data_IF_774919343183
#
_entry.id   IF_774919343183
#
_cell.length_a   1.000
_cell.length_b   1.000
_cell.length_c   1.000
_cell.angle_alpha   90.00
_cell.angle_beta   90.00
_cell.angle_gamma   90.00
#
_symmetry.space_group_name_H-M   'P 1'
#
loop_
_entity.id
_entity.type
_entity.pdbx_description
1 polymer ?
#
# COMPACT_ATOMS: atom_id res chain seq x y z
N UNK A 1 -12.71 -19.04 -19.80
CA UNK A 1 -13.76 -18.07 -19.80
C UNK A 1 -13.07 -17.22 -18.48
N UNK A 2 -12.93 -16.06 -19.23
CA UNK A 2 -12.61 -14.79 -17.97
C UNK A 2 -13.18 -14.64 -17.20
N UNK A 3 -12.99 -14.89 -15.97
CA UNK A 3 -13.73 -14.42 -14.67
C UNK A 3 -13.61 -13.23 -14.35
N UNK A 4 -14.32 -12.28 -14.04
CA UNK A 4 -14.01 -11.11 -13.64
C UNK A 4 -14.43 -10.81 -12.04
N UNK A 5 -13.85 -10.70 -11.29
CA UNK A 5 -13.90 -10.52 -9.72
C UNK A 5 -13.47 -9.34 -9.01
N UNK A 6 -14.01 -8.81 -8.42
CA UNK A 6 -14.10 -7.17 -7.65
C UNK A 6 -14.14 -7.56 -6.65
N UNK A 7 -12.94 -6.81 -5.63
CA UNK A 7 -13.36 -6.65 -3.69
C UNK A 7 -13.06 -5.00 -3.43
N UNK A 8 -14.26 -4.49 -2.57
CA UNK A 8 -13.72 -3.52 -1.63
C UNK A 8 -13.48 -3.40 -0.32
N UNK A 9 -12.40 -2.93 0.04
CA UNK A 9 -12.12 -3.41 1.65
C UNK A 9 -11.88 -1.71 2.06
N UNK A 10 -12.80 -1.48 3.27
CA UNK A 10 -12.02 -0.39 4.22
C UNK A 10 -10.12 -1.01 5.18
N UNK A 11 -9.80 -0.51 4.90
CA UNK A 11 -8.52 0.03 6.05
C UNK A 11 -8.81 0.84 6.97
N UNK A 12 -9.29 0.29 8.18
CA UNK A 12 -9.51 1.44 9.10
C UNK A 12 -8.29 1.17 10.32
N UNK A 13 -8.31 2.24 10.87
CA UNK A 13 -6.92 2.64 11.94
C UNK A 13 -7.34 2.00 13.39
N UNK A 14 -8.36 1.84 13.54
CA UNK A 14 -9.29 0.62 14.73
C UNK A 14 -8.46 -0.68 14.31
N UNK A 15 -8.19 -1.62 13.64
CA UNK A 15 -8.32 -2.58 13.78
C UNK A 15 -6.21 -2.88 13.14
N UNK A 16 -6.19 -1.60 12.06
CA UNK A 16 -5.11 -2.16 11.30
C UNK A 16 -4.08 -0.71 11.27
N UNK A 17 -2.46 -1.06 11.15
CA UNK A 17 -1.82 -0.39 10.53
C UNK A 17 -1.87 0.16 9.29
N UNK A 18 -2.18 1.00 8.73
CA UNK A 18 -2.20 1.76 6.80
C UNK A 18 -0.85 1.53 6.80
N UNK A 19 0.19 1.88 6.78
CA UNK A 19 1.59 1.47 6.31
C UNK A 19 1.95 0.23 6.23
N UNK A 20 1.94 -0.41 7.09
CA UNK A 20 2.08 -2.07 7.15
C UNK A 20 0.89 -2.58 6.11
N UNK A 21 -0.30 -2.33 5.91
CA UNK A 21 -1.32 -2.62 5.15
C UNK A 21 -0.91 -2.23 3.07
N UNK A 22 0.14 -0.73 3.02
CA UNK A 22 0.30 -0.52 2.38
C UNK A 22 1.44 -1.45 1.80
N UNK A 23 2.56 -1.41 2.74
CA UNK A 23 4.01 -2.29 2.35
C UNK A 23 3.69 -3.15 2.09
N UNK A 24 2.80 -4.50 2.36
CA UNK A 24 1.88 -5.59 2.37
C UNK A 24 1.62 -5.96 0.67
N UNK A 25 0.71 -4.94 0.05
CA UNK A 25 0.56 -4.52 -1.47
C UNK A 25 1.32 -4.42 -2.04
N UNK A 26 2.75 -3.57 -1.89
CA UNK A 26 3.44 -2.64 -3.14
C UNK A 26 4.24 -3.80 -3.34
N UNK A 27 4.58 -4.33 -1.84
CA UNK A 27 5.88 -5.43 -1.96
C UNK A 27 6.78 -4.69 -1.90
N UNK A 28 7.24 -3.35 -0.85
CA UNK A 28 8.25 -2.72 -0.53
C UNK A 28 8.36 -2.15 0.93
N UNK A 29 9.71 -1.56 1.33
CA UNK A 29 9.78 -1.27 2.33
C UNK A 29 9.23 0.03 2.45
N UNK A 30 8.71 0.13 3.41
CA UNK A 30 7.98 1.55 3.73
C UNK A 30 7.75 2.20 5.23
N UNK A 31 8.37 3.33 5.84
CA UNK A 31 9.22 3.36 7.15
C UNK A 31 7.74 4.74 7.54
N UNK A 32 7.10 3.86 8.96
CA UNK A 32 6.07 4.49 9.68
C UNK A 32 6.70 5.68 10.51
N UNK A 33 6.74 7.05 10.63
CA UNK A 33 7.27 7.96 10.85
C UNK A 33 6.38 7.78 12.38
N UNK A 34 5.09 7.30 12.32
CA UNK A 34 4.44 7.63 13.77
C UNK A 34 4.50 6.75 14.64
N UNK A 35 4.90 5.46 14.98
CA UNK A 35 5.71 4.60 15.37
C UNK A 35 7.25 4.10 15.46
N UNK A 36 7.98 4.99 14.58
CA UNK A 36 8.94 4.81 14.50
C UNK A 36 9.82 3.61 13.86
N UNK A 37 8.61 2.58 13.13
CA UNK A 37 9.18 1.23 12.48
C UNK A 37 9.03 1.04 11.23
N UNK A 38 10.13 0.59 10.82
CA UNK A 38 9.79 0.05 9.05
C UNK A 38 9.43 -1.16 8.73
N UNK A 39 7.98 -1.51 7.87
CA UNK A 39 7.62 -2.09 7.67
C UNK A 39 8.07 -3.01 6.71
N UNK A 40 8.37 -3.93 6.35
CA UNK A 40 8.83 -5.09 5.27
C UNK A 40 7.91 -6.23 5.47
N UNK A 41 7.53 -6.42 4.13
CA UNK A 41 6.67 -7.79 3.38
C UNK A 41 7.71 -8.55 2.72
N UNK A 42 8.76 -9.50 3.27
CA UNK A 42 9.61 -10.50 2.37
C UNK A 42 9.35 -11.07 1.44
N UNK A 43 7.69 -11.58 1.54
CA UNK A 43 6.72 -12.62 0.80
C UNK A 43 6.57 -11.75 -0.47
N UNK A 44 6.43 -10.52 -0.18
CA UNK A 44 5.49 -9.93 -1.63
C UNK A 44 6.55 -9.01 -2.26
N UNK A 45 7.62 -9.02 -1.70
CA UNK A 45 8.63 -8.62 -2.69
C UNK A 45 8.80 -8.66 -3.87
N UNK A 46 9.05 -10.27 -4.30
CA UNK A 46 8.80 -10.91 -5.35
C UNK A 46 7.77 -11.23 -6.09
N UNK A 47 6.69 -11.14 -5.92
CA UNK A 47 5.13 -11.43 -6.25
C UNK A 47 4.68 -10.56 -6.86
N UNK A 48 4.75 -9.12 -6.51
CA UNK A 48 4.14 -7.81 -7.22
C UNK A 48 5.21 -7.32 -8.31
N UNK A 49 4.56 -6.92 -9.19
CA UNK A 49 5.10 -6.77 -10.40
C UNK A 49 4.93 -4.95 -11.19
N UNK A 50 4.11 -4.75 -10.92
CA UNK A 50 3.54 -3.26 -11.14
C UNK A 50 3.25 -2.79 -10.22
N UNK A 51 3.28 -1.44 -9.79
CA UNK A 51 3.18 -0.37 -8.63
C UNK A 51 2.88 0.73 -9.23
N UNK A 52 2.31 1.80 -9.02
CA UNK A 52 1.81 3.11 -9.93
C UNK A 52 1.07 3.46 -8.72
N UNK A 53 1.37 5.22 -8.05
CA UNK A 53 0.29 5.88 -7.18
C UNK A 53 -0.21 6.84 -8.64
N UNK A 54 -1.34 7.01 -8.35
CA UNK A 54 -2.30 7.75 -9.26
C UNK A 54 -3.11 9.11 -8.49
N UNK A 55 -2.19 10.48 -8.51
CA UNK A 55 -2.73 11.43 -8.01
C UNK A 55 -3.75 11.84 -8.75
N UNK A 56 -4.60 13.19 -8.14
CA UNK A 56 -5.66 14.06 -8.73
C UNK A 56 -4.67 14.72 -9.23
N UNK A 57 -5.00 15.96 -10.23
CA UNK A 57 -5.08 16.59 -11.09
C UNK A 57 -4.51 18.01 -10.44
N UNK A 58 -5.05 18.31 -8.58
CA UNK A 58 -4.81 19.17 -7.69
C UNK A 58 -4.35 18.96 -6.86
N UNK A 59 -3.43 17.64 -6.67
CA UNK A 59 -2.49 16.80 -6.00
C UNK A 59 -1.66 18.01 -5.30
N UNK A 60 -1.41 17.75 -3.78
CA UNK A 60 -0.11 18.46 -3.12
C UNK A 60 1.01 18.20 -3.68
N UNK A 61 1.39 19.28 -3.78
CA UNK A 61 3.11 18.79 -4.55
C UNK A 61 4.02 18.13 -3.83
N UNK A 62 3.90 18.27 -2.27
CA UNK A 62 4.44 16.94 -1.19
C UNK A 62 4.28 15.51 -1.91
N UNK A 63 2.87 15.17 -2.47
CA UNK A 63 2.51 14.00 -2.59
C UNK A 63 3.58 13.29 -3.97
N UNK A 64 4.30 13.64 -4.30
CA UNK A 64 5.13 13.34 -5.26
C UNK A 64 6.67 12.93 -4.91
#
# INVERSE_FOLDING_TARGET
MALAHGRLKMISRSNRNTVRALAYRIGCKVYDHRIGELMVTRKKIHEVQHVELLLPKDAPAWAL
#
